data_IF_604752507594
#
_entry.id   IF_604752507594
#
_cell.length_a   1.000
_cell.length_b   1.000
_cell.length_c   1.000
_cell.angle_alpha   90.00
_cell.angle_beta   90.00
_cell.angle_gamma   90.00
#
_symmetry.space_group_name_H-M   'P 1'
#
loop_
_entity.id
_entity.type
_entity.pdbx_description
1 polymer ?
#
# COMPACT_ATOMS: atom_id res chain seq x y z
N UNK A 1 8.81 19.89 32.83
CA UNK A 1 8.00 20.23 31.94
C UNK A 1 5.90 20.07 32.25
N UNK A 2 5.23 20.63 33.02
CA UNK A 2 4.05 20.24 33.19
C UNK A 2 3.45 19.51 31.92
N UNK A 3 2.76 18.17 32.45
CA UNK A 3 1.92 17.13 31.52
C UNK A 3 1.05 17.47 30.24
N UNK A 4 0.11 19.25 30.94
CA UNK A 4 -0.51 19.55 29.92
C UNK A 4 0.28 20.29 28.71
N UNK A 5 1.91 21.03 29.43
CA UNK A 5 2.01 21.49 28.19
C UNK A 5 2.29 20.26 26.89
N UNK A 6 3.03 19.13 27.44
CA UNK A 6 3.68 17.76 26.42
C UNK A 6 1.99 17.77 25.58
N UNK A 7 0.77 17.40 26.01
CA UNK A 7 -0.44 17.24 25.89
C UNK A 7 -0.82 18.51 24.29
N UNK A 8 -0.68 19.70 24.81
CA UNK A 8 -0.77 20.58 24.25
C UNK A 8 0.29 20.69 23.03
N UNK A 9 1.20 20.16 23.17
CA UNK A 9 2.36 20.30 22.22
C UNK A 9 2.30 18.94 21.15
N UNK A 10 1.58 17.77 21.53
CA UNK A 10 1.14 16.80 20.83
C UNK A 10 0.11 17.03 19.82
N UNK A 11 -0.90 17.38 20.76
CA UNK A 11 -2.39 18.01 19.87
C UNK A 11 -1.77 18.99 18.78
N UNK A 12 -0.95 19.73 19.00
CA UNK A 12 -0.82 21.15 17.94
C UNK A 12 -0.15 20.17 16.79
N UNK A 13 0.94 19.10 17.19
CA UNK A 13 1.46 18.61 16.22
C UNK A 13 0.96 17.60 15.42
N UNK A 14 -0.14 16.49 16.10
CA UNK A 14 -1.20 15.70 15.54
C UNK A 14 -2.13 17.16 14.53
N UNK A 15 -2.50 18.26 14.71
CA UNK A 15 -3.30 18.58 14.28
C UNK A 15 -2.40 19.32 12.79
N UNK A 16 -1.10 19.74 13.34
CA UNK A 16 -0.40 20.45 12.00
C UNK A 16 0.04 19.12 11.10
N UNK A 17 -0.10 17.71 11.40
CA UNK A 17 -0.08 16.77 10.86
C UNK A 17 -1.53 16.48 9.62
N UNK A 18 -2.53 16.43 10.38
CA UNK A 18 -3.44 16.41 9.33
C UNK A 18 -3.92 17.77 9.06
N UNK A 19 -3.68 18.62 9.32
CA UNK A 19 -3.75 19.93 8.50
C UNK A 19 -2.97 19.75 7.21
N UNK A 20 -1.24 19.61 7.47
CA UNK A 20 -0.76 18.59 5.93
C UNK A 20 -1.02 18.00 5.52
N UNK A 21 -1.89 16.66 5.70
CA UNK A 21 -2.87 15.86 5.04
C UNK A 21 -3.97 16.59 4.62
N UNK A 22 -4.79 17.57 5.15
CA UNK A 22 -5.84 17.98 4.53
C UNK A 22 -5.38 19.66 3.12
N UNK A 23 -4.41 19.54 3.22
CA UNK A 23 -3.51 20.39 1.42
C UNK A 23 -4.33 19.54 0.37
N UNK A 24 -4.04 17.77 1.02
CA UNK A 24 -3.90 17.56 -0.48
C UNK A 24 -5.40 16.55 -0.78
N UNK A 25 -6.41 16.88 0.71
CA UNK A 25 -7.82 16.53 0.44
C UNK A 25 -8.83 17.52 0.11
N UNK A 26 -8.46 18.11 -1.39
CA UNK A 26 -9.76 18.83 -2.35
C UNK A 26 -9.97 17.94 -2.88
N UNK A 27 -9.64 16.51 -3.48
CA UNK A 27 -9.42 15.87 -4.49
C UNK A 27 -9.95 14.65 -4.40
N UNK A 28 -11.03 14.49 -4.92
CA UNK A 28 -11.58 13.11 -4.56
C UNK A 28 -10.67 11.93 -5.06
N UNK A 29 -9.89 11.21 -4.36
CA UNK A 29 -9.34 10.02 -4.85
C UNK A 29 -10.30 9.10 -5.93
N UNK A 30 -9.42 8.89 -7.18
CA UNK A 30 -10.04 8.28 -8.29
C UNK A 30 -8.69 7.19 -8.34
N UNK A 31 -9.30 5.76 -7.38
CA UNK A 31 -8.33 4.49 -7.69
C UNK A 31 -8.54 4.38 -9.24
N UNK A 32 -8.90 4.55 -9.99
CA UNK A 32 -8.81 4.33 -11.55
C UNK A 32 -7.33 4.80 -12.54
N UNK A 33 -7.00 6.06 -11.46
CA UNK A 33 -6.17 7.15 -12.13
C UNK A 33 -6.94 7.75 -13.56
N UNK A 34 -7.87 7.52 -14.05
CA UNK A 34 -8.51 7.98 -15.30
C UNK A 34 -8.55 6.81 -16.45
N UNK A 35 -7.53 5.74 -15.83
CA UNK A 35 -7.41 4.47 -16.70
C UNK A 35 -9.09 3.89 -16.98
N UNK A 36 -9.52 3.45 -18.48
CA UNK A 36 -10.17 2.85 -18.67
C UNK A 36 -10.47 2.00 -18.87
N UNK A 37 -9.76 0.93 -19.14
CA UNK A 37 -9.61 -0.43 -18.62
C UNK A 37 -10.17 -0.62 -17.45
N UNK A 38 -9.69 -0.41 -16.31
CA UNK A 38 -10.03 -0.37 -14.54
C UNK A 38 -11.62 0.16 -14.31
N UNK A 39 -11.94 1.13 -15.25
CA UNK A 39 -13.27 1.87 -14.98
C UNK A 39 -14.63 0.76 -15.52
N UNK A 40 -13.90 0.41 -16.89
CA UNK A 40 -14.73 -0.97 -17.52
C UNK A 40 -14.71 -1.72 -16.62
N UNK A 41 -14.05 -2.49 -15.80
CA UNK A 41 -13.87 -3.91 -15.01
C UNK A 41 -15.32 -2.83 -14.01
N UNK A 42 -15.24 -1.87 -13.42
CA UNK A 42 -16.20 -1.89 -12.42
C UNK A 42 -17.50 -1.81 -13.14
N UNK A 43 -17.32 -0.78 -14.17
CA UNK A 43 -18.79 -1.04 -15.12
C UNK A 43 -19.53 -2.33 -15.13
N UNK A 44 -18.85 -3.34 -15.62
CA UNK A 44 -19.34 -5.02 -15.70
C UNK A 44 -19.95 -5.42 -14.95
N UNK A 45 -19.36 -4.97 -13.54
CA UNK A 45 -19.76 -5.92 -12.58
C UNK A 45 -20.39 -5.17 -12.01
N UNK A 46 -20.86 -3.90 -11.88
CA UNK A 46 -21.94 -2.93 -11.31
C UNK A 46 -23.43 -3.39 -12.18
N UNK A 47 -23.39 -3.58 -13.53
CA UNK A 47 -24.25 -3.99 -15.01
C UNK A 47 -24.27 -5.42 -14.70
N UNK A 48 -23.63 -6.44 -13.73
CA UNK A 48 -23.79 -7.99 -13.59
C UNK A 48 -23.13 -8.83 -14.08
N UNK A 49 -22.35 -7.87 -15.26
CA UNK A 49 -21.73 -8.94 -16.36
C UNK A 49 -20.62 -9.41 -15.88
N UNK A 50 -20.77 -10.65 -14.67
CA UNK A 50 -19.11 -10.63 -14.17
C UNK A 50 -18.20 -12.03 -14.75
N UNK A 51 -18.82 -12.38 -16.03
CA UNK A 51 -17.62 -13.18 -17.02
C UNK A 51 -17.09 -12.64 -18.00
N UNK A 52 -17.50 -10.80 -18.04
CA UNK A 52 -17.08 -10.32 -18.87
C UNK A 52 -15.96 -9.35 -18.72
N UNK A 53 -16.41 -8.98 -17.09
CA UNK A 53 -15.81 -8.39 -15.80
C UNK A 53 -14.26 -9.38 -15.31
N UNK A 54 -14.41 -10.57 -15.05
CA UNK A 54 -13.27 -11.39 -15.00
C UNK A 54 -12.38 -11.77 -16.59
N UNK A 55 -13.08 -11.94 -17.58
CA UNK A 55 -12.67 -11.73 -19.01
C UNK A 55 -11.05 -10.21 -19.06
N UNK A 56 -12.03 -9.09 -18.47
CA UNK A 56 -11.20 -7.87 -18.82
C UNK A 56 -10.05 -7.88 -17.36
N UNK A 57 -9.81 -8.53 -16.49
CA UNK A 57 -9.39 -8.81 -14.96
C UNK A 57 -8.16 -9.41 -15.30
N UNK A 58 -8.45 -10.84 -15.96
CA UNK A 58 -7.09 -11.50 -16.79
C UNK A 58 -6.20 -11.09 -17.92
N UNK A 59 -6.90 -9.50 -18.15
CA UNK A 59 -5.82 -9.40 -19.38
C UNK A 59 -4.73 -8.40 -18.12
N UNK A 60 -4.85 -8.04 -17.08
CA UNK A 60 -4.27 -6.91 -16.61
C UNK A 60 -2.57 -8.06 -15.76
N UNK A 61 -1.59 -6.92 -15.84
CA UNK A 61 -0.75 -6.90 -15.40
C UNK A 61 -0.78 -7.43 -13.45
N UNK A 62 0.19 -7.30 -12.88
CA UNK A 62 0.10 -7.49 -11.15
C UNK A 62 -0.01 -6.05 -10.64
N UNK A 63 0.64 -5.29 -11.39
CA UNK A 63 -0.05 -3.83 -10.72
C UNK A 63 -1.10 -2.93 -11.10
N UNK A 64 -1.95 -3.48 -12.50
CA UNK A 64 -3.34 -2.98 -12.76
C UNK A 64 -4.21 -4.18 -12.30
N UNK A 65 -4.10 -4.99 -11.71
CA UNK A 65 -4.81 -6.44 -10.89
C UNK A 65 -4.78 -5.70 -9.83
N UNK A 66 -3.87 -5.46 -9.12
CA UNK A 66 -3.83 -4.54 -7.75
C UNK A 66 -4.74 -3.27 -7.81
N UNK A 67 -4.32 -2.43 -8.89
CA UNK A 67 -5.27 -1.10 -8.83
C UNK A 67 -6.96 -1.86 -9.15
N UNK A 68 -7.20 -2.90 -9.73
CA UNK A 68 -8.46 -3.13 -10.27
C UNK A 68 -9.09 -3.43 -8.91
N UNK A 69 -8.44 -4.04 -7.99
CA UNK A 69 -8.68 -4.90 -6.29
C UNK A 69 -8.89 -3.43 -5.81
N UNK A 70 -8.14 -2.40 -5.58
CA UNK A 70 -8.44 -1.54 -5.28
C UNK A 70 -9.28 -0.58 -5.82
N UNK A 71 -9.59 -0.51 -6.58
CA UNK A 71 -10.57 0.85 -7.11
C UNK A 71 -11.55 -0.16 -7.11
N UNK A 72 -12.29 -1.47 -7.02
CA UNK A 72 -13.60 -1.74 -6.83
C UNK A 72 -14.16 -2.00 -5.65
N UNK A 73 -12.82 -2.29 -4.69
CA UNK A 73 -12.84 -2.91 -2.79
C UNK A 73 -13.38 -1.28 -2.03
N UNK A 74 -12.50 -0.34 -2.96
CA UNK A 74 -12.79 1.37 -1.88
C UNK A 74 -13.97 1.71 -2.56
N UNK A 75 -14.50 1.44 -3.62
CA UNK A 75 -15.43 2.50 -4.08
C UNK A 75 -17.12 1.89 -3.34
N UNK A 76 -16.98 1.44 -2.48
CA UNK A 76 -18.26 1.14 -1.81
C UNK A 76 -19.35 0.03 -2.22
N UNK A 77 -18.68 -0.85 -3.40
CA UNK A 77 -18.68 -2.35 -3.93
C UNK A 77 -19.08 -3.62 -3.52
N UNK A 78 -19.52 -3.40 -2.01
CA UNK A 78 -19.79 -4.92 -1.02
C UNK A 78 -20.75 -5.47 -1.83
N UNK A 79 -22.07 -5.39 -1.97
CA UNK A 79 -23.20 -5.80 -2.52
C UNK A 79 -22.67 -6.79 -4.17
N UNK A 80 -22.27 -5.82 -4.54
CA UNK A 80 -21.46 -6.10 -6.17
C UNK A 80 -20.99 -7.36 -6.12
N UNK A 81 -20.25 -7.28 -4.92
CA UNK A 81 -18.42 -7.90 -4.78
C UNK A 81 -19.42 -9.48 -4.33
N UNK A 82 -20.12 -9.62 -3.20
CA UNK A 82 -21.22 -10.41 -2.64
C UNK A 82 -21.63 -11.20 -3.78
N UNK A 83 -22.31 -10.67 -4.84
CA UNK A 83 -23.66 -10.94 -5.71
C UNK A 83 -22.65 -11.32 -6.86
N UNK A 84 -20.87 -10.92 -6.94
CA UNK A 84 -20.17 -11.84 -7.94
C UNK A 84 -20.07 -12.86 -7.54
N UNK A 85 -20.03 -12.80 -6.13
CA UNK A 85 -19.40 -14.12 -5.25
C UNK A 85 -20.76 -15.15 -5.44
N UNK A 86 -21.76 -14.87 -5.67
CA UNK A 86 -22.57 -15.90 -5.08
C UNK A 86 -22.92 -16.41 -6.49
N UNK A 87 -23.13 -15.02 -7.75
CA UNK A 87 -23.12 -15.81 -9.40
C UNK A 87 -22.56 -16.82 -9.88
N UNK A 88 -20.52 -16.78 -9.57
CA UNK A 88 -19.41 -17.77 -9.48
C UNK A 88 -18.78 -18.19 -8.44
N UNK A 89 -19.90 -19.03 -7.56
CA UNK A 89 -19.09 -19.45 -6.62
C UNK A 89 -17.92 -20.47 -6.72
N UNK A 90 -16.99 -20.76 -7.48
CA UNK A 90 -16.14 -21.08 -8.15
C UNK A 90 -14.67 -20.07 -8.31
N UNK A 91 -15.45 -18.84 -8.88
CA UNK A 91 -14.41 -18.03 -9.08
C UNK A 91 -13.20 -17.68 -7.94
N UNK A 92 -11.85 -17.96 -8.11
CA UNK A 92 -11.16 -17.29 -7.47
C UNK A 92 -10.39 -15.78 -7.76
N UNK A 93 -11.41 -14.68 -8.72
CA UNK A 93 -11.10 -13.56 -9.14
C UNK A 93 -12.13 -12.98 -7.92
N UNK A 94 -13.45 -13.58 -7.67
CA UNK A 94 -14.61 -13.02 -7.18
C UNK A 94 -14.09 -13.29 -5.37
N UNK A 95 -13.51 -14.71 -5.07
CA UNK A 95 -12.31 -14.76 -3.83
C UNK A 95 -11.45 -13.65 -3.36
N UNK A 96 -10.58 -13.62 -4.46
CA UNK A 96 -9.40 -12.55 -4.14
C UNK A 96 -10.19 -11.08 -3.86
N UNK A 97 -10.82 -10.59 -4.26
CA UNK A 97 -11.68 -9.18 -4.39
C UNK A 97 -12.45 -9.09 -3.27
N UNK A 98 -13.03 -10.15 -2.99
CA UNK A 98 -13.94 -10.68 -1.68
C UNK A 98 -12.97 -10.26 -0.25
N UNK A 99 -11.94 -11.23 -0.66
CA UNK A 99 -10.68 -11.09 0.42
C UNK A 99 -10.35 -9.67 0.63
N UNK A 100 -10.04 -9.18 -0.18
CA UNK A 100 -9.55 -7.44 -0.34
C UNK A 100 -10.28 -6.64 0.50
N UNK A 101 -11.77 -7.26 0.03
CA UNK A 101 -13.26 -6.16 1.15
C UNK A 101 -12.85 -6.11 2.11
N UNK A 102 -12.72 -7.49 2.66
CA UNK A 102 -12.48 -8.03 4.26
C UNK A 102 -11.61 -7.27 4.99
N UNK A 103 -10.05 -7.48 4.40
CA UNK A 103 -8.66 -6.21 4.75
C UNK A 103 -9.11 -4.90 4.79
N UNK A 104 -9.43 -4.41 4.24
CA UNK A 104 -10.39 -3.13 3.96
C UNK A 104 -11.16 -2.62 5.22
N UNK A 105 -11.96 -3.47 5.50
CA UNK A 105 -12.80 -3.70 6.52
C UNK A 105 -12.47 -3.58 7.92
N UNK A 106 -11.84 -4.84 7.68
CA UNK A 106 -10.91 -4.89 9.16
C UNK A 106 -9.68 -3.79 9.72
N UNK A 107 -9.09 -3.33 8.62
CA UNK A 107 -8.22 -1.61 8.51
C UNK A 107 -8.92 -0.38 8.74
N UNK A 108 -10.47 -0.78 8.34
CA UNK A 108 -10.85 0.75 8.87
C UNK A 108 -11.75 0.36 10.76
N UNK A 109 -11.89 -0.63 11.04
CA UNK A 109 -12.57 -0.54 12.36
C UNK A 109 -11.03 -1.07 13.12
N UNK A 110 -9.76 -1.36 12.91
CA UNK A 110 -8.94 -0.79 13.40
C UNK A 110 -8.09 0.37 13.46
N UNK A 111 -8.28 1.39 12.37
CA UNK A 111 -7.50 2.73 12.21
C UNK A 111 -6.05 2.34 12.36
N UNK A 112 -5.38 3.25 12.92
CA UNK A 112 -3.79 3.17 12.84
C UNK A 112 -3.67 3.19 14.45
N UNK A 113 -4.43 2.14 15.36
CA UNK A 113 -3.92 1.87 16.60
C UNK A 113 -3.18 -0.03 16.70
N UNK A 114 -2.03 0.35 17.50
CA UNK A 114 -1.99 -1.00 17.63
C UNK A 114 -2.91 -2.04 18.18
N UNK A 115 -2.73 -3.20 18.12
CA UNK A 115 -4.20 -4.69 18.35
C UNK A 115 -4.65 -4.67 19.80
N UNK A 116 -2.94 -4.20 20.85
CA UNK A 116 -3.36 -4.13 22.17
C UNK A 116 -4.19 -2.90 22.61
N UNK A 117 -4.00 -1.62 21.96
CA UNK A 117 -4.74 -0.15 22.01
C UNK A 117 -6.60 -0.58 21.27
N UNK A 118 -6.53 -1.69 21.25
CA UNK A 118 -7.87 -1.58 20.53
C UNK A 118 -9.27 -2.04 21.59
N UNK A 119 -9.81 -1.40 21.56
CA UNK A 119 -11.22 -1.73 22.20
C UNK A 119 -11.84 -3.04 21.79
N UNK A 120 -12.22 -3.89 22.65
CA UNK A 120 -12.61 -5.34 22.83
C UNK A 120 -13.87 -5.37 21.53
N UNK A 121 -14.22 -4.45 21.00
CA UNK A 121 -15.23 -4.68 19.75
C UNK A 121 -14.62 -4.49 18.30
N UNK A 122 -13.70 -3.26 18.28
CA UNK A 122 -12.65 -3.41 17.23
C UNK A 122 -12.06 -4.62 17.24
N UNK A 123 -11.00 -5.31 17.88
CA UNK A 123 -10.53 -6.17 18.14
C UNK A 123 -11.01 -7.43 17.65
N UNK A 124 -12.61 -7.69 18.24
CA UNK A 124 -13.64 -8.27 17.66
C UNK A 124 -14.06 -8.55 15.94
N UNK A 125 -14.15 -7.42 15.60
CA UNK A 125 -14.24 -6.97 14.05
C UNK A 125 -13.31 -7.30 13.27
N UNK A 126 -12.41 -6.43 13.51
CA UNK A 126 -10.58 -6.71 12.96
C UNK A 126 -10.52 -8.14 12.35
N UNK A 127 -10.44 -9.03 13.37
CA UNK A 127 -10.26 -10.82 13.74
C UNK A 127 -11.42 -11.13 13.02
N UNK A 128 -12.55 -10.52 12.78
CA UNK A 128 -13.62 -11.50 12.32
C UNK A 128 -13.55 -11.31 10.42
N UNK A 129 -12.71 -10.25 10.23
CA UNK A 129 -12.91 -9.70 8.88
C UNK A 129 -11.28 -10.09 8.02
N UNK A 130 -10.50 -9.97 9.11
CA UNK A 130 -9.32 -10.59 8.97
C UNK A 130 -9.25 -12.80 8.18
N UNK A 131 -10.29 -13.04 9.34
CA UNK A 131 -9.82 -14.56 9.46
C UNK A 131 -11.14 -14.95 8.15
N UNK A 132 -12.05 -13.83 7.49
CA UNK A 132 -12.89 -14.74 6.62
C UNK A 132 -12.02 -13.91 5.55
N UNK A 133 -11.58 -13.07 5.36
CA UNK A 133 -10.20 -13.20 4.16
C UNK A 133 -9.12 -13.60 3.94
N UNK A 134 -8.56 -14.30 5.51
CA UNK A 134 -7.55 -15.44 5.49
C UNK A 134 -8.54 -16.87 4.55
N UNK A 135 -9.51 -17.15 5.18
CA UNK A 135 -10.19 -18.35 4.55
C UNK A 135 -10.80 -18.02 2.89
N UNK A 136 -10.35 -17.25 2.27
CA UNK A 136 -10.43 -16.81 0.97
C UNK A 136 -9.22 -17.02 0.09
N UNK A 137 -8.66 -16.02 0.58
CA UNK A 137 -7.23 -16.27 0.01
C UNK A 137 -6.35 -17.42 -0.05
N UNK A 138 -6.26 -17.72 1.20
CA UNK A 138 -5.72 -19.35 0.96
C UNK A 138 -5.87 -19.95 -0.14
N UNK A 139 -6.96 -20.63 -0.09
CA UNK A 139 -7.68 -21.24 -1.50
C UNK A 139 -7.43 -20.77 -2.96
N UNK A 140 -7.10 -19.70 -3.13
CA UNK A 140 -6.46 -19.16 -4.18
C UNK A 140 -5.28 -20.15 -4.92
N UNK A 141 -5.54 -20.51 -6.03
CA UNK A 141 -4.39 -21.63 -6.71
C UNK A 141 -5.04 -21.60 -8.42
N UNK A 142 -4.59 -20.74 -8.68
CA UNK A 142 -5.02 -20.20 -10.71
C UNK A 142 -3.57 -20.07 -10.88
N UNK A 143 -3.65 -18.69 -11.17
CA UNK A 143 -2.00 -18.61 -11.95
C UNK A 143 -0.98 -17.59 -11.09
N UNK A 144 0.36 -17.22 -11.18
CA UNK A 144 0.95 -17.25 -10.73
C UNK A 144 0.80 -15.41 -10.38
N UNK A 145 0.41 -14.96 -11.15
CA UNK A 145 -0.16 -13.09 -10.60
C UNK A 145 -1.20 -13.05 -9.80
N UNK A 146 -2.34 -13.71 -9.74
CA UNK A 146 -3.16 -13.88 -8.56
C UNK A 146 -3.30 -14.67 -7.70
N UNK A 147 -2.37 -15.86 -7.83
CA UNK A 147 -1.61 -16.40 -6.33
C UNK A 147 -0.65 -15.18 -5.57
N UNK A 148 0.17 -14.83 -6.57
CA UNK A 148 1.43 -14.17 -5.70
C UNK A 148 0.28 -12.93 -5.30
N UNK A 149 -0.53 -12.31 -5.57
CA UNK A 149 -1.70 -10.84 -5.07
C UNK A 149 -2.37 -11.64 -3.80
N UNK A 150 -2.80 -12.41 -3.79
CA UNK A 150 -3.22 -13.24 -2.43
C UNK A 150 -2.02 -13.45 -1.60
N UNK A 151 -0.76 -13.74 -1.49
CA UNK A 151 0.11 -13.92 -0.79
C UNK A 151 0.42 -12.38 -0.37
N UNK A 152 0.98 -11.91 -1.13
CA UNK A 152 0.97 -10.08 -0.86
C UNK A 152 -0.41 -9.72 0.31
N UNK A 153 -1.50 -10.17 0.08
CA UNK A 153 -2.78 -9.62 1.12
C UNK A 153 -2.37 -10.08 2.10
N UNK A 154 -2.46 -11.78 2.05
CA UNK A 154 -1.79 -12.48 3.47
C UNK A 154 -0.61 -12.38 4.24
N UNK A 155 0.29 -11.59 3.64
CA UNK A 155 1.16 -10.87 4.12
C UNK A 155 1.20 -9.17 5.13
N UNK A 156 0.03 -8.86 4.09
CA UNK A 156 -0.60 -7.42 4.45
C UNK A 156 -1.65 -8.08 6.38
N UNK A 157 -2.55 -8.79 5.94
CA UNK A 157 -2.99 -9.64 7.37
C UNK A 157 -2.16 -9.77 8.53
N UNK A 158 -1.30 -11.09 7.86
CA UNK A 158 -0.45 -11.01 9.13
C UNK A 158 0.49 -9.80 9.73
N UNK A 159 1.00 -8.89 9.16
CA UNK A 159 2.03 -7.91 9.73
C UNK A 159 0.79 -7.01 10.88
N UNK A 160 -0.79 -7.04 9.92
CA UNK A 160 -1.29 -6.46 10.71
C UNK A 160 -1.45 -6.86 12.04
N UNK A 161 -1.78 -8.06 12.13
CA UNK A 161 -1.60 -8.92 13.33
C UNK A 161 -0.57 -9.28 14.30
N UNK A 162 0.39 -8.70 13.90
CA UNK A 162 2.00 -8.99 14.71
C UNK A 162 2.19 -10.17 14.18
N UNK A 163 1.92 -10.79 13.13
CA UNK A 163 2.28 -12.23 12.96
C UNK A 163 3.37 -12.72 11.81
N UNK A 164 4.60 -11.83 12.38
CA UNK A 164 5.95 -11.92 12.02
C UNK A 164 5.85 -13.13 10.97
N UNK A 165 6.12 -14.29 11.44
CA UNK A 165 6.16 -15.60 11.42
C UNK A 165 5.64 -16.00 9.84
N UNK A 166 4.46 -15.58 10.25
CA UNK A 166 3.52 -15.67 8.78
C UNK A 166 3.65 -14.93 7.45
N UNK A 167 4.08 -13.41 7.89
CA UNK A 167 4.73 -12.46 7.22
C UNK A 167 5.48 -12.84 6.57
N UNK A 168 6.89 -13.31 6.75
CA UNK A 168 8.05 -13.87 6.46
C UNK A 168 7.28 -14.62 5.33
N UNK A 169 7.00 -15.77 5.48
CA UNK A 169 6.16 -16.76 4.56
C UNK A 169 5.52 -16.63 3.77
N UNK A 170 4.65 -15.75 3.71
CA UNK A 170 3.77 -14.66 2.86
C UNK A 170 4.55 -14.44 1.69
N UNK A 171 6.03 -13.80 2.52
CA UNK A 171 6.36 -12.99 1.64
C UNK A 171 7.24 -13.82 0.72
N UNK A 172 7.91 -14.52 1.08
CA UNK A 172 8.98 -15.69 0.35
C UNK A 172 8.04 -16.16 -0.62
N UNK A 173 6.42 -16.54 -0.84
CA UNK A 173 5.78 -17.63 -1.46
C UNK A 173 5.51 -16.32 -2.35
N UNK A 174 5.11 -15.08 -2.45
CA UNK A 174 4.41 -13.83 -3.43
C UNK A 174 6.15 -13.81 -4.07
N UNK A 175 7.21 -13.73 -3.41
CA UNK A 175 8.26 -13.06 -4.56
C UNK A 175 9.05 -14.57 -5.43
N UNK A 176 8.50 -15.85 -4.71
CA UNK A 176 8.58 -17.03 -5.62
C UNK A 176 8.13 -16.88 -6.85
N UNK A 177 6.83 -16.69 -6.91
CA UNK A 177 5.80 -16.20 -7.76
C UNK A 177 6.31 -15.19 -8.86
N UNK A 178 6.49 -14.08 -8.11
CA UNK A 178 6.32 -12.57 -8.63
C UNK A 178 7.52 -12.26 -7.95
N UNK A 179 8.77 -11.67 -8.05
CA UNK A 179 10.06 -11.35 -7.57
C UNK A 179 10.07 -10.14 -7.46
N UNK A 180 8.87 -9.13 -8.13
CA UNK A 180 9.18 -7.57 -8.77
C UNK A 180 7.60 -7.38 -7.98
N UNK A 181 7.52 -7.94 -7.15
CA UNK A 181 5.84 -7.72 -6.77
C UNK A 181 5.96 -6.35 -6.14
N UNK A 182 6.21 -5.13 -6.34
CA UNK A 182 5.81 -4.19 -5.60
C UNK A 182 5.36 -3.86 -4.00
N UNK A 183 3.99 -4.35 -3.81
CA UNK A 183 3.29 -3.75 -3.23
C UNK A 183 3.66 -5.37 -1.85
N UNK A 184 4.31 -6.35 -2.05
CA UNK A 184 4.73 -7.09 -1.51
C UNK A 184 5.98 -6.68 -0.93
N UNK A 185 6.94 -6.10 -1.24
CA UNK A 185 8.08 -5.42 -0.95
C UNK A 185 7.98 -4.22 0.01
N UNK A 186 6.59 -3.48 -0.70
CA UNK A 186 6.46 -2.25 0.29
C UNK A 186 5.54 -2.68 1.76
N UNK A 187 5.01 -3.83 1.72
CA UNK A 187 4.31 -4.36 2.84
C UNK A 187 4.86 -4.73 4.00
N UNK A 188 6.20 -5.63 3.14
CA UNK A 188 7.34 -6.25 3.82
C UNK A 188 8.01 -5.19 4.77
N UNK A 189 8.43 -4.02 3.64
CA UNK A 189 9.09 -3.30 4.27
C UNK A 189 8.28 -2.38 5.45
N UNK A 190 7.32 -2.18 5.71
CA UNK A 190 6.46 -2.20 6.84
C UNK A 190 6.66 -2.93 7.73
N UNK A 191 6.34 -4.20 7.97
CA UNK A 191 6.50 -5.12 8.97
C UNK A 191 7.76 -5.69 9.32
N UNK A 192 8.66 -5.30 8.71
CA UNK A 192 9.65 -5.38 9.61
C UNK A 192 10.58 -4.11 9.94
N UNK A 193 9.71 -3.26 10.75
CA UNK A 193 9.94 -1.96 11.33
C UNK A 193 10.20 -2.42 12.44
N UNK A 194 11.17 -1.40 13.46
CA UNK A 194 11.08 -1.50 14.77
C UNK A 194 9.94 -1.00 16.01
N UNK A 195 8.98 -0.79 15.16
CA UNK A 195 7.28 -0.22 15.72
C UNK A 195 6.48 -1.59 15.65
N UNK A 196 6.89 -2.63 15.05
CA UNK A 196 6.35 -3.35 14.74
C UNK A 196 7.24 -4.95 15.19
N UNK A 197 8.08 -4.58 16.45
CA UNK A 197 9.14 -6.06 16.25
C UNK A 197 10.24 -6.45 15.94
N UNK A 198 10.49 -5.38 14.37
CA UNK A 198 11.85 -6.20 13.57
C UNK A 198 12.85 -4.80 13.84
N UNK A 199 13.84 -4.95 13.41
CA UNK A 199 15.64 -4.31 13.86
C UNK A 199 15.82 -3.82 12.62
N UNK A 200 16.61 -3.11 13.05
CA UNK A 200 17.65 -2.15 11.69
C UNK A 200 18.77 -3.90 11.14
N UNK A 201 19.01 -4.61 11.39
CA UNK A 201 19.72 -5.64 10.93
C UNK A 201 18.77 -6.64 9.71
N UNK A 202 17.61 -6.70 10.19
CA UNK A 202 16.53 -6.92 9.37
C UNK A 202 15.97 -6.21 8.44
N UNK A 203 16.20 -4.84 8.74
CA UNK A 203 16.20 -4.02 7.52
C UNK A 203 17.22 -4.10 6.19
N UNK A 204 18.52 -3.62 6.88
CA UNK A 204 19.73 -3.91 6.06
C UNK A 204 19.49 -5.07 5.36
N UNK A 205 19.23 -6.32 5.74
CA UNK A 205 19.28 -7.59 5.01
C UNK A 205 17.94 -7.22 4.08
N UNK A 206 16.75 -6.75 4.61
CA UNK A 206 15.91 -6.67 3.29
C UNK A 206 16.42 -6.04 2.10
N UNK A 207 17.17 -5.04 2.74
CA UNK A 207 17.47 -3.73 1.27
C UNK A 207 18.89 -4.37 0.37
N UNK A 208 19.42 -5.32 1.43
CA UNK A 208 20.34 -5.70 0.48
C UNK A 208 20.11 -7.03 -0.43
N UNK A 209 18.37 -7.12 -0.21
CA UNK A 209 18.29 -8.65 -1.13
C UNK A 209 17.28 -8.05 -1.91
N UNK A 210 16.64 -6.77 -1.87
CA UNK A 210 15.95 -6.20 -2.53
C UNK A 210 15.47 -6.58 -4.18
N UNK A 211 14.84 -6.59 -5.01
CA UNK A 211 14.96 -7.30 -6.40
C UNK A 211 16.02 -6.11 -7.38
N UNK A 212 16.02 -6.53 -8.64
CA UNK A 212 16.65 -5.60 -9.50
C UNK A 212 15.88 -4.98 -10.16
N UNK A 213 14.70 -4.71 -9.79
CA UNK A 213 14.01 -3.59 -10.83
C UNK A 213 14.26 -2.31 -9.89
N UNK A 214 14.55 -1.40 -10.89
CA UNK A 214 14.84 -0.49 -10.39
C UNK A 214 14.07 0.02 -9.64
N UNK A 215 12.37 0.19 -10.44
CA UNK A 215 11.40 0.99 -10.11
C UNK A 215 10.97 0.63 -8.72
N UNK A 216 10.58 -0.58 -8.55
CA UNK A 216 10.34 -1.85 -7.49
C UNK A 216 11.70 -1.18 -5.88
N UNK A 217 12.63 -1.11 -6.25
CA UNK A 217 13.87 -0.53 -4.94
C UNK A 217 13.88 0.95 -4.71
N UNK A 218 13.46 1.63 -5.79
CA UNK A 218 13.51 3.65 -5.60
C UNK A 218 12.32 3.31 -4.84
N UNK A 219 11.01 2.71 -5.22
CA UNK A 219 9.68 3.11 -4.42
C UNK A 219 10.01 2.45 -3.13
N UNK A 220 10.41 1.24 -2.63
CA UNK A 220 10.47 0.94 -2.02
C UNK A 220 11.60 1.54 -0.52
N UNK A 221 12.78 2.20 -1.22
CA UNK A 221 13.83 3.33 -0.22
C UNK A 221 13.02 4.25 0.01
N UNK A 222 11.87 5.03 -1.20
CA UNK A 222 11.42 6.24 -0.61
C UNK A 222 10.48 5.70 0.06
N UNK A 223 9.53 4.59 0.46
CA UNK A 223 8.97 4.56 1.49
C UNK A 223 9.48 4.38 2.24
N UNK A 224 10.88 4.08 2.63
CA UNK A 224 11.00 3.71 3.74
C UNK A 224 12.13 5.12 4.57
N UNK A 225 12.78 5.46 3.50
CA UNK A 225 12.81 7.06 3.86
C UNK A 225 11.39 7.83 4.68
N UNK A 226 10.31 8.20 3.85
CA UNK A 226 8.59 8.29 4.44
C UNK A 226 8.79 7.98 5.78
N UNK A 227 8.40 6.44 6.15
CA UNK A 227 8.51 6.19 7.35
C UNK A 227 9.61 5.88 8.40
N UNK A 228 10.62 6.56 8.03
CA UNK A 228 11.91 7.11 9.16
C UNK A 228 11.18 8.48 9.60
N UNK A 229 11.11 9.90 8.20
CA UNK A 229 10.41 11.03 9.12
C UNK A 229 9.61 10.59 9.84
N UNK A 230 8.46 10.33 9.58
CA UNK A 230 7.57 9.92 10.38
C UNK A 230 7.31 9.10 11.79
N UNK A 231 8.66 8.23 11.83
CA UNK A 231 9.35 7.38 13.37
C UNK A 231 9.99 8.76 14.03
N UNK A 232 10.09 9.56 13.22
CA UNK A 232 11.32 10.59 13.76
C UNK A 232 13.21 9.47 14.47
N UNK A 233 12.98 8.41 13.48
CA UNK A 233 14.18 7.45 13.38
C UNK A 233 14.89 7.45 11.88
N UNK A 234 16.25 7.22 12.03
CA UNK A 234 16.21 6.98 10.70
C UNK A 234 16.54 4.72 10.36
N UNK A 235 15.91 4.38 9.66
CA UNK A 235 15.45 3.32 9.39
C UNK A 235 16.72 2.40 8.90
N UNK A 236 18.13 3.41 8.12
CA UNK A 236 18.83 2.91 7.53
C UNK A 236 20.01 2.60 8.82
N UNK A 237 19.77 3.35 10.14
CA UNK A 237 20.77 3.71 10.33
C UNK A 237 22.09 5.09 10.11
N UNK A 238 22.57 5.64 11.83
CA UNK A 238 22.95 6.85 11.33
C UNK A 238 21.89 7.78 12.09
N UNK A 239 22.35 9.33 11.88
CA UNK A 239 21.36 10.33 12.08
C UNK A 239 20.28 10.83 11.04
N UNK A 240 19.20 11.53 11.21
CA UNK A 240 18.06 11.92 10.79
C UNK A 240 18.71 13.33 9.61
N UNK A 241 20.11 13.62 10.10
CA UNK A 241 20.98 14.62 9.30
C UNK A 241 21.36 13.63 8.01
N UNK A 242 22.05 12.25 8.34
CA UNK A 242 22.35 11.58 7.05
C UNK A 242 21.78 11.34 6.35
N UNK A 243 20.39 10.75 6.86
CA UNK A 243 19.02 10.63 6.05
C UNK A 243 18.30 11.76 5.12
N UNK A 244 18.55 12.97 5.50
CA UNK A 244 18.02 13.98 4.90
C UNK A 244 19.21 14.14 3.73
N UNK A 245 20.25 14.24 3.74
CA UNK A 245 21.30 14.12 2.76
C UNK A 245 21.36 12.77 1.44
N UNK A 246 21.35 11.79 2.17
CA UNK A 246 20.93 10.59 1.22
C UNK A 246 19.31 10.65 0.35
N UNK A 247 18.44 11.13 1.20
CA UNK A 247 17.34 11.42 0.93
C UNK A 247 17.36 12.06 -0.34
N UNK A 248 18.15 13.30 -0.17
CA UNK A 248 17.89 14.23 -1.56
C UNK A 248 19.18 13.63 -2.61
N UNK A 249 20.11 13.13 -2.58
CA UNK A 249 20.94 12.04 -3.47
C UNK A 249 19.90 11.55 -4.22
N UNK A 250 19.34 10.41 -3.72
CA UNK A 250 18.60 9.67 -4.19
C UNK A 250 17.90 10.17 -4.84
N UNK A 251 16.71 11.04 -4.54
CA UNK A 251 15.58 11.84 -4.83
C UNK A 251 15.82 12.42 -6.42
N UNK A 252 17.39 12.79 -6.67
CA UNK A 252 17.94 13.22 -7.87
C UNK A 252 17.94 11.71 -8.84
N UNK A 253 18.68 10.75 -8.55
CA UNK A 253 19.12 9.94 -8.77
C UNK A 253 18.05 9.17 -9.90
N UNK A 254 16.94 9.33 -8.74
CA UNK A 254 15.45 8.41 -9.18
C UNK A 254 15.00 9.91 -10.46
N UNK A 255 15.53 11.13 -10.39
CA UNK A 255 14.80 11.70 -11.54
C UNK A 255 15.57 12.36 -12.68
N UNK A 256 17.06 11.12 -13.00
CA UNK A 256 17.65 10.76 -14.01
C UNK A 256 17.62 9.92 -14.70
N UNK A 257 17.24 9.02 -14.00
CA UNK A 257 16.84 7.52 -14.22
C UNK A 257 15.46 7.37 -14.70
N UNK A 258 14.22 7.88 -13.99
CA UNK A 258 12.90 7.96 -14.65
C UNK A 258 12.55 8.36 -16.36
N UNK A 259 13.01 8.66 -16.56
CA UNK A 259 13.07 9.45 -18.04
C UNK A 259 13.71 8.44 -19.06
N UNK A 260 14.12 7.54 -18.59
CA UNK A 260 15.23 6.27 -19.24
C UNK A 260 14.56 5.02 -19.30
N UNK A 261 13.49 4.85 -18.63
CA UNK A 261 12.53 3.52 -18.19
C UNK A 261 11.37 3.78 -18.79
N UNK A 262 10.67 2.91 -19.57
CA UNK A 262 9.11 2.28 -19.79
C UNK A 262 9.06 1.44 -18.87
N UNK A 263 7.54 2.32 -18.33
CA UNK A 263 7.18 1.96 -16.58
C UNK A 263 5.79 1.62 -17.13
N UNK A 264 4.86 0.73 -15.99
CA UNK A 264 3.19 0.63 -15.71
C UNK A 264 3.19 1.78 -15.66
N UNK A 265 1.76 2.28 -15.76
CA UNK A 265 1.25 3.57 -15.08
C UNK A 265 1.18 3.66 -13.67
N UNK A 266 1.14 2.57 -13.32
CA UNK A 266 0.23 2.54 -11.89
C UNK A 266 1.94 2.59 -10.97
N UNK A 267 2.61 1.77 -11.24
CA UNK A 267 4.24 1.56 -10.38
C UNK A 267 4.66 3.31 -10.68
N UNK A 268 4.31 4.26 -11.67
CA UNK A 268 5.01 5.41 -12.19
C UNK A 268 4.01 6.29 -10.88
N UNK A 269 2.90 5.90 -10.68
CA UNK A 269 2.21 6.54 -10.10
C UNK A 269 2.69 6.72 -8.26
N UNK A 270 2.77 5.29 -8.05
CA UNK A 270 3.20 5.19 -7.05
C UNK A 270 4.50 5.90 -6.19
N UNK A 271 5.39 5.62 -6.94
CA UNK A 271 6.77 6.75 -7.23
C UNK A 271 6.62 7.78 -6.97
N UNK A 272 5.83 8.67 -8.05
CA UNK A 272 5.69 9.96 -7.98
C UNK A 272 5.07 10.28 -7.08
N UNK A 273 4.27 9.93 -5.72
CA UNK A 273 3.64 10.34 -4.65
C UNK A 273 4.85 10.08 -4.28
N UNK A 274 5.61 9.38 -3.94
CA UNK A 274 6.72 9.23 -2.90
C UNK A 274 7.73 10.38 -3.12
N UNK A 275 7.74 10.33 -4.29
CA UNK A 275 8.40 10.99 -4.68
C UNK A 275 8.45 13.02 -4.75
N UNK A 276 7.06 13.02 -4.42
CA UNK A 276 6.40 14.38 -4.18
C UNK A 276 6.43 14.71 -2.76
N UNK A 277 6.19 13.17 -1.80
CA UNK A 277 5.89 13.86 -0.34
C UNK A 277 7.79 14.01 -0.03
N UNK A 278 8.45 13.23 -0.34
CA UNK A 278 9.69 13.30 0.14
C UNK A 278 10.57 14.42 0.09
N UNK A 279 10.10 14.87 -1.44
CA UNK A 279 10.72 16.07 -1.64
C UNK A 279 10.08 17.58 -1.04
N UNK A 280 9.42 17.56 -0.82
CA UNK A 280 8.55 18.30 -0.08
C UNK A 280 9.14 18.87 1.13
N UNK A 281 9.31 17.02 2.28
CA UNK A 281 10.11 17.42 3.23
C UNK A 281 11.20 17.57 3.57
N UNK A 282 12.26 17.24 2.93
CA UNK A 282 13.67 17.51 2.56
C UNK A 282 13.49 18.90 1.37
N UNK A 283 12.25 20.10 1.34
CA UNK A 283 12.53 20.94 0.81
C UNK A 283 13.41 21.01 -0.68
N UNK A 284 13.33 20.03 -1.55
CA UNK A 284 13.59 19.68 -3.12
C UNK A 284 12.07 20.67 -3.43
N UNK A 285 12.00 22.03 -3.30
CA UNK A 285 10.70 22.27 -4.41
C UNK A 285 10.60 21.74 -5.59
N UNK A 286 12.16 21.83 -6.58
CA UNK A 286 11.82 21.58 -8.15
C UNK A 286 11.14 20.16 -8.25
N UNK A 287 11.93 19.24 -7.67
CA UNK A 287 11.36 18.04 -8.04
C UNK A 287 9.86 17.88 -7.28
N UNK A 288 9.51 18.29 -6.36
CA UNK A 288 7.91 18.64 -5.73
C UNK A 288 7.01 19.04 -6.76
N UNK A 289 7.70 20.20 -7.08
CA UNK A 289 6.38 21.04 -8.15
C UNK A 289 6.37 19.83 -9.16
N UNK A 290 7.98 19.14 -9.79
CA UNK A 290 8.02 18.08 -11.07
C UNK A 290 6.76 16.67 -11.24
N UNK A 291 7.11 16.08 -9.98
CA UNK A 291 6.00 15.11 -9.55
C UNK A 291 4.28 15.37 -9.20
N UNK A 292 4.15 16.54 -8.55
CA UNK A 292 3.13 17.13 -8.14
C UNK A 292 2.35 17.33 -9.28
N UNK A 293 2.92 17.98 -10.42
CA UNK A 293 2.20 17.73 -11.59
C UNK A 293 2.32 16.92 -12.44
N UNK A 294 3.02 15.72 -12.33
CA UNK A 294 3.31 14.55 -13.35
C UNK A 294 2.22 13.62 -12.93
N UNK A 295 1.72 13.46 -11.09
CA UNK A 295 0.57 12.95 -10.92
C UNK A 295 -0.84 13.65 -11.46
N UNK A 296 -1.12 14.33 -11.68
CA UNK A 296 -2.19 15.38 -12.36
C UNK A 296 -3.63 14.89 -11.26
N UNK A 297 -3.00 14.67 -9.93
CA UNK A 297 -4.28 14.47 -8.64
C UNK A 297 -4.57 13.44 -8.50
N UNK A 298 -3.85 12.40 -9.49
CA UNK A 298 -3.88 10.64 -9.03
C UNK A 298 -2.96 10.36 -7.37
N UNK A 299 -3.51 10.30 -6.55
CA UNK A 299 -3.24 9.96 -5.39
C UNK A 299 -3.07 8.43 -5.54
N UNK A 300 -2.06 7.58 -5.04
CA UNK A 300 -2.40 6.31 -4.52
C UNK A 300 -2.66 6.24 -2.88
N UNK A 301 -2.60 4.65 -2.21
CA UNK A 301 -3.14 4.38 -0.98
C UNK A 301 -1.49 5.01 0.30
N UNK A 302 -0.51 4.45 -0.68
CA UNK A 302 0.63 4.63 -0.38
C UNK A 302 1.01 6.35 -1.08
N UNK A 303 1.69 7.20 -0.44
CA UNK A 303 2.25 7.26 1.15
C UNK A 303 1.23 7.95 1.96
N UNK A 304 -0.20 8.20 1.50
CA UNK A 304 -1.12 8.94 2.05
C UNK A 304 -2.71 8.03 2.67
N UNK A 305 -2.31 6.73 2.39
CA UNK A 305 -3.54 6.07 3.35
C UNK A 305 -4.26 6.02 2.41
N UNK A 306 -6.04 5.17 3.38
CA UNK A 306 -7.02 5.35 3.07
C UNK A 306 -7.46 6.43 3.74
N UNK A 307 -8.03 7.39 2.88
CA UNK A 307 -8.48 9.01 3.33
C UNK A 307 -10.19 8.62 3.29
N UNK A 308 -10.55 8.55 4.36
CA UNK A 308 -11.88 8.84 5.08
C UNK A 308 -12.23 10.18 5.47
#
# INVERSE_FOLDING_TARGET
MPLITILIIFGLLTYYLLQKRQTFTGKKVDYSFGDLALQKIKSKLEEQEYTSAEFLINQLDADDLRQAIDHVTLNGMEKTILDWKEALPNSQLANLFLGVYYIHQASLNRGNLPLDALSPEQKKFFLEYSDQAKNLLKNIDSDNELEAEAYAQLLRIAGTSGDSKSANIYFDKCLALNPNHLWAHMEYAENIQPKWGGNLKTIEKFIDGLTDDPLVNQTVYLKMVWDSVLANENLFGGSMKDLKQQAKELLFEIDAELNNHPHSSIQKYVLYNYMTIVSEEFGVQALNKKYNKMMEGNLTLYPFGIMH
#
